data_IF_291144670988
#
_entry.id   IF_291144670988
#
_cell.length_a   1.000
_cell.length_b   1.000
_cell.length_c   1.000
_cell.angle_alpha   90.00
_cell.angle_beta   90.00
_cell.angle_gamma   90.00
#
_symmetry.space_group_name_H-M   'P 1'
#
loop_
_entity.id
_entity.type
_entity.pdbx_description
1 polymer ?
#
# COMPACT_ATOMS: atom_id res chain seq x y z
N UNK A 1 12.81 -12.05 17.17
CA UNK A 1 11.88 -10.45 17.72
C UNK A 1 11.26 -9.83 16.71
N UNK A 2 10.13 -9.15 16.93
CA UNK A 2 9.27 -8.60 15.85
C UNK A 2 8.96 -7.08 16.07
N UNK A 3 8.28 -5.98 15.76
CA UNK A 3 7.70 -5.28 16.36
C UNK A 3 6.63 -4.65 14.98
N UNK A 4 5.61 -4.82 15.83
CA UNK A 4 4.34 -4.36 15.02
C UNK A 4 3.51 -2.80 15.32
N UNK A 5 2.91 -2.51 14.91
CA UNK A 5 1.87 -1.41 14.84
C UNK A 5 0.78 -1.69 15.15
N UNK A 6 -0.38 -1.21 15.97
CA UNK A 6 -1.66 -1.50 16.31
C UNK A 6 -2.32 -1.09 15.07
N UNK A 7 -3.25 -2.17 14.60
CA UNK A 7 -3.86 -2.13 12.89
C UNK A 7 -4.56 -0.61 13.25
N UNK A 8 -5.59 -0.23 14.35
CA UNK A 8 -6.23 0.72 14.98
C UNK A 8 -5.82 2.24 14.51
N UNK A 9 -4.33 2.45 14.68
CA UNK A 9 -3.90 3.47 14.06
C UNK A 9 -3.06 3.59 12.47
N UNK A 10 -3.60 2.49 11.88
CA UNK A 10 -2.94 2.57 10.47
C UNK A 10 -1.17 2.03 10.49
N UNK A 11 -0.96 0.98 9.18
CA UNK A 11 0.65 0.78 9.36
C UNK A 11 1.19 2.02 9.18
N UNK A 12 2.54 1.74 9.70
CA UNK A 12 3.87 2.88 9.44
C UNK A 12 4.13 3.51 8.31
N UNK A 13 4.12 2.47 7.22
CA UNK A 13 4.12 2.39 5.84
C UNK A 13 3.56 1.07 4.69
N UNK A 14 3.62 1.63 3.71
CA UNK A 14 3.69 0.18 2.83
C UNK A 14 4.36 0.57 1.74
N UNK A 15 4.43 -0.50 0.74
CA UNK A 15 5.31 -0.68 -0.53
C UNK A 15 4.46 -0.85 -2.00
N UNK A 16 4.16 0.12 -2.99
CA UNK A 16 3.27 -0.15 -4.23
C UNK A 16 3.95 -1.23 -4.72
N UNK A 17 3.13 -2.41 -5.31
CA UNK A 17 3.77 -3.62 -6.51
C UNK A 17 2.85 -2.89 -7.66
N UNK A 18 3.51 -3.16 -8.99
CA UNK A 18 3.19 -3.04 -10.14
C UNK A 18 3.07 -4.54 -10.51
N UNK A 19 1.70 -5.12 -11.41
CA UNK A 19 1.35 -5.86 -12.25
C UNK A 19 1.08 -5.77 -13.70
N UNK A 20 2.79 -5.53 -14.38
CA UNK A 20 2.56 -4.64 -15.72
C UNK A 20 2.87 -6.25 -16.70
N UNK A 21 2.24 -5.79 -17.54
CA UNK A 21 2.64 -6.10 -19.18
C UNK A 21 2.64 -5.92 -20.07
N UNK A 22 4.10 -6.42 -20.77
CA UNK A 22 4.32 -6.43 -22.13
C UNK A 22 3.63 -5.24 -23.18
N UNK A 23 3.94 -3.85 -23.90
CA UNK A 23 2.77 -3.13 -23.68
C UNK A 23 2.58 -4.34 -25.79
N UNK A 24 3.77 -4.88 -26.41
CA UNK A 24 3.44 -4.79 -27.66
C UNK A 24 3.23 -6.41 -27.75
N UNK A 25 3.08 -7.41 -26.63
CA UNK A 25 2.78 -8.50 -26.32
C UNK A 25 1.04 -8.16 -26.21
N UNK A 26 0.74 -7.31 -25.31
CA UNK A 26 -0.61 -7.17 -25.26
C UNK A 26 -1.42 -6.72 -26.52
N UNK A 27 -0.91 -5.72 -26.81
CA UNK A 27 -1.18 -5.42 -28.66
C UNK A 27 -1.22 -6.67 -29.40
N UNK A 28 -0.63 -7.62 -29.53
CA UNK A 28 -0.52 -9.05 -30.52
C UNK A 28 -1.93 -9.76 -29.79
N UNK A 29 -2.22 -9.58 -28.56
CA UNK A 29 -3.19 -10.53 -28.31
C UNK A 29 -4.28 -10.34 -29.61
N UNK A 30 -5.33 -11.52 -29.32
CA UNK A 30 -6.39 -11.37 -30.32
C UNK A 30 -7.17 -10.83 -29.20
N UNK A 31 -8.90 -10.07 -29.87
CA UNK A 31 -9.36 -9.24 -29.23
C UNK A 31 -10.26 -9.94 -27.75
N UNK A 32 -10.74 -11.46 -28.14
CA UNK A 32 -11.37 -12.13 -26.73
C UNK A 32 -9.92 -12.39 -25.80
N UNK A 33 -9.05 -12.47 -26.18
CA UNK A 33 -7.94 -12.64 -25.08
C UNK A 33 -7.65 -11.59 -24.30
N UNK A 34 -7.64 -10.49 -24.89
CA UNK A 34 -7.48 -8.95 -24.51
C UNK A 34 -8.53 -8.44 -23.67
N UNK A 35 -10.13 -9.05 -24.37
CA UNK A 35 -11.39 -8.93 -22.92
C UNK A 35 -10.67 -9.37 -21.74
N UNK A 36 -10.22 -10.78 -21.92
CA UNK A 36 -10.23 -11.55 -20.24
C UNK A 36 -8.99 -10.57 -19.70
N UNK A 37 -7.78 -10.18 -20.56
CA UNK A 37 -6.96 -9.08 -19.47
C UNK A 37 -7.29 -8.07 -18.58
N UNK A 38 -8.17 -7.65 -19.70
CA UNK A 38 -8.89 -6.49 -18.97
C UNK A 38 -10.08 -6.66 -18.00
N UNK A 39 -11.02 -7.74 -18.21
CA UNK A 39 -11.48 -7.67 -16.94
C UNK A 39 -10.80 -8.45 -16.01
N UNK A 40 -9.75 -9.25 -16.10
CA UNK A 40 -8.78 -9.45 -14.98
C UNK A 40 -8.43 -8.09 -14.39
N UNK A 41 -8.35 -6.70 -14.49
CA UNK A 41 -7.31 -5.62 -14.83
C UNK A 41 -8.17 -5.01 -13.98
N UNK A 42 -7.25 -3.76 -13.65
CA UNK A 42 -7.64 -2.32 -13.22
C UNK A 42 -7.70 -2.43 -11.60
N UNK A 43 -9.47 -1.02 -11.07
CA UNK A 43 -9.35 -1.11 -9.81
C UNK A 43 -10.10 -2.19 -8.99
N UNK A 44 -10.93 -3.14 -9.24
CA UNK A 44 -11.19 -4.19 -9.01
C UNK A 44 -10.02 -5.27 -8.62
N UNK A 45 -8.91 -5.62 -9.02
CA UNK A 45 -8.51 -6.50 -9.34
C UNK A 45 -7.19 -6.14 -8.40
N UNK A 46 -7.00 -4.58 -8.47
CA UNK A 46 -5.67 -4.37 -7.40
C UNK A 46 -6.57 -4.09 -6.00
N UNK A 47 -7.88 -3.82 -6.05
CA UNK A 47 -8.66 -4.23 -4.64
C UNK A 47 -8.08 -5.82 -3.77
N UNK A 48 -8.55 -6.32 -4.72
CA UNK A 48 -8.40 -7.78 -4.75
C UNK A 48 -7.31 -8.44 -3.97
N UNK A 49 -5.96 -7.63 -4.79
CA UNK A 49 -4.50 -8.21 -4.61
C UNK A 49 -4.27 -7.85 -3.45
N UNK A 50 -4.70 -6.45 -2.81
CA UNK A 50 -4.11 -5.41 -1.42
C UNK A 50 -4.72 -6.69 -0.61
N UNK A 51 -5.87 -7.15 -0.74
CA UNK A 51 -7.14 -7.60 0.52
C UNK A 51 -5.82 -9.17 0.80
N UNK A 52 -6.04 -9.79 -0.66
CA UNK A 52 -5.23 -11.29 -0.46
C UNK A 52 -3.73 -11.06 -0.03
N UNK A 53 -3.37 -10.05 -0.26
CA UNK A 53 -1.97 -9.58 0.41
C UNK A 53 -1.82 -9.64 1.89
N UNK A 54 -2.81 -8.78 2.08
CA UNK A 54 -3.38 -8.57 3.78
C UNK A 54 -3.61 -9.47 4.78
N UNK A 55 -4.56 -10.14 3.83
CA UNK A 55 -5.18 -11.41 4.49
C UNK A 55 -3.59 -12.84 4.81
N UNK A 56 -2.37 -12.78 4.17
CA UNK A 56 -1.05 -13.20 4.61
C UNK A 56 -1.10 -12.82 5.73
N UNK A 57 -0.60 -11.98 6.64
CA UNK A 57 -0.20 -11.38 7.74
C UNK A 57 -0.88 -11.85 8.79
N UNK A 58 -1.76 -12.67 8.92
CA UNK A 58 -2.37 -13.93 10.16
C UNK A 58 -0.76 -14.74 10.01
N UNK A 59 -1.23 -15.69 8.72
CA UNK A 59 -0.13 -16.65 8.74
C UNK A 59 1.19 -16.43 8.89
N UNK A 60 1.73 -15.30 8.85
CA UNK A 60 3.23 -14.46 8.61
C UNK A 60 3.42 -15.10 10.64
N UNK A 61 2.49 -13.64 10.87
CA UNK A 61 2.77 -13.81 12.35
C UNK A 61 2.03 -14.97 13.63
N UNK A 62 1.26 -16.11 12.78
CA UNK A 62 1.48 -17.14 13.56
C UNK A 62 2.69 -18.15 13.50
N UNK A 63 3.34 -18.01 12.47
CA UNK A 63 4.56 -18.76 12.09
C UNK A 63 5.60 -18.14 13.23
N UNK A 64 6.03 -16.92 13.50
CA UNK A 64 6.73 -16.23 14.01
C UNK A 64 6.10 -16.56 15.40
N UNK A 65 5.20 -16.62 15.81
CA UNK A 65 4.56 -16.91 17.12
C UNK A 65 4.62 -18.65 17.67
N UNK A 66 4.72 -19.17 16.84
CA UNK A 66 4.76 -20.62 16.97
C UNK A 66 6.34 -21.27 17.12
N UNK A 67 7.23 -19.98 16.41
CA UNK A 67 8.82 -20.51 16.64
C UNK A 67 9.11 -19.69 18.22
N UNK A 68 8.05 -19.12 18.88
CA UNK A 68 8.10 -18.65 20.41
C UNK A 68 9.11 -16.97 20.63
N UNK A 69 8.85 -16.48 19.30
CA UNK A 69 9.15 -15.23 18.98
C UNK A 69 8.87 -14.13 19.55
N UNK A 70 9.27 -13.25 20.01
CA UNK A 70 9.09 -11.87 21.01
C UNK A 70 8.11 -10.82 19.40
N UNK A 71 6.75 -10.87 19.88
CA UNK A 71 6.20 -9.81 18.62
C UNK A 71 5.67 -8.73 19.71
N UNK A 72 6.02 -7.62 19.40
CA UNK A 72 6.30 -6.45 20.39
C UNK A 72 5.39 -5.61 19.34
N UNK A 73 4.23 -4.95 19.96
CA UNK A 73 3.34 -4.32 19.43
C UNK A 73 3.36 -2.69 20.01
N UNK A 74 3.64 -1.97 18.91
CA UNK A 74 3.89 -0.26 19.59
C UNK A 74 2.91 0.44 19.83
N UNK A 75 2.69 0.89 20.72
CA UNK A 75 2.11 1.50 21.68
C UNK A 75 0.89 2.98 20.66
N UNK A 76 0.28 3.32 20.77
CA UNK A 76 -0.15 4.87 20.11
C UNK A 76 0.14 5.96 19.97
N UNK A 77 0.55 6.32 21.47
CA UNK A 77 1.87 7.21 21.90
C UNK A 77 2.80 7.16 21.30
N UNK A 78 3.88 5.83 21.01
CA UNK A 78 5.35 5.68 20.76
C UNK A 78 4.97 5.79 19.26
N UNK A 79 3.76 5.65 18.35
CA UNK A 79 3.52 5.55 17.18
C UNK A 79 3.37 6.87 16.64
N UNK A 80 3.18 7.82 18.03
CA UNK A 80 2.74 9.53 16.97
C UNK A 80 4.32 9.84 17.01
N UNK A 81 5.36 9.18 18.38
CA UNK A 81 6.75 9.82 17.98
C UNK A 81 7.15 9.32 16.38
N UNK A 82 7.20 8.39 16.07
CA UNK A 82 7.36 7.91 14.56
C UNK A 82 6.95 8.40 13.70
N UNK A 83 6.00 8.51 13.74
CA UNK A 83 5.34 9.81 12.56
C UNK A 83 5.30 11.63 12.88
N UNK A 84 5.90 11.82 14.31
CA UNK A 84 6.72 13.24 14.19
C UNK A 84 8.17 13.34 13.85
N UNK A 85 8.98 12.03 14.51
CA UNK A 85 10.09 11.63 13.41
C UNK A 85 10.56 11.91 12.03
N UNK A 86 9.62 11.19 11.39
CA UNK A 86 9.25 11.00 9.75
C UNK A 86 8.78 12.13 9.08
N UNK A 87 8.20 13.45 9.84
CA UNK A 87 7.51 14.26 8.98
C UNK A 87 8.36 14.80 7.93
N UNK A 88 9.79 14.90 8.06
CA UNK A 88 10.67 15.22 6.84
C UNK A 88 10.92 14.67 6.01
N UNK A 89 10.45 13.38 5.63
CA UNK A 89 10.13 12.46 4.85
C UNK A 89 9.29 12.84 3.27
N UNK A 90 8.25 13.33 4.07
CA UNK A 90 7.51 13.80 2.88
C UNK A 90 7.64 15.09 2.32
N UNK A 91 8.65 16.20 3.60
CA UNK A 91 8.68 17.74 3.54
C UNK A 91 9.82 17.42 2.11
N UNK A 92 10.94 16.46 2.24
CA UNK A 92 12.06 15.93 0.75
C UNK A 92 11.48 15.23 -0.18
N UNK A 93 10.27 14.78 -0.31
CA UNK A 93 9.78 13.81 -1.04
C UNK A 93 9.03 14.73 -2.19
N UNK A 94 7.74 15.94 -1.64
CA UNK A 94 7.30 17.09 -2.12
C UNK A 94 8.63 17.89 -3.39
N UNK A 95 9.74 18.38 -2.50
CA UNK A 95 10.49 18.95 -3.04
C UNK A 95 11.53 18.61 -3.90
N UNK A 96 11.41 16.89 -3.89
CA UNK A 96 11.96 15.87 -5.32
C UNK A 96 11.07 16.05 -6.76
N UNK A 97 9.58 15.70 -5.64
CA UNK A 97 8.91 15.40 -7.39
C UNK A 97 9.00 17.10 -7.98
N UNK A 98 8.87 18.29 -7.00
CA UNK A 98 8.54 19.28 -7.39
C UNK A 98 10.23 19.67 -8.86
N UNK A 99 11.33 19.37 -8.52
CA UNK A 99 12.41 19.40 -8.90
C UNK A 99 12.05 18.69 -10.07
N UNK A 100 11.66 17.53 -10.06
CA UNK A 100 11.40 16.78 -11.32
C UNK A 100 9.98 17.19 -12.33
N UNK A 101 9.65 18.42 -12.10
CA UNK A 101 8.98 19.31 -12.89
C UNK A 101 7.18 18.73 -12.43
N UNK A 102 6.85 17.82 -11.28
CA UNK A 102 5.91 17.38 -10.77
C UNK A 102 4.90 18.47 -9.75
N UNK A 103 3.73 18.47 -9.24
CA UNK A 103 3.11 19.13 -8.30
C UNK A 103 3.14 18.19 -7.27
N UNK A 104 4.48 18.31 -6.73
CA UNK A 104 4.94 17.32 -5.32
C UNK A 104 3.40 17.39 -4.34
N UNK A 105 3.31 18.52 -4.08
CA UNK A 105 1.89 18.65 -3.01
C UNK A 105 1.12 18.23 -3.68
N UNK A 106 0.39 18.55 -4.63
CA UNK A 106 -0.91 18.16 -5.12
C UNK A 106 -0.78 16.71 -5.28
N UNK A 107 0.28 15.86 -5.98
CA UNK A 107 0.30 14.22 -5.41
C UNK A 107 -0.15 13.37 -4.43
N UNK A 108 0.91 14.20 -2.91
CA UNK A 108 0.90 13.54 -1.93
C UNK A 108 -0.72 13.91 -1.49
N UNK A 109 -1.50 14.92 -1.22
CA UNK A 109 -2.96 15.33 -1.18
C UNK A 109 -4.01 14.43 -1.68
N UNK A 110 -3.66 14.19 -2.72
CA UNK A 110 -4.31 13.42 -3.86
C UNK A 110 -4.03 12.05 -3.49
N UNK A 111 -3.37 11.70 -3.24
CA UNK A 111 -2.71 10.63 -2.49
C UNK A 111 -3.81 9.58 -1.63
N UNK A 112 -3.46 10.40 -0.23
CA UNK A 112 -4.11 10.95 1.06
C UNK A 112 -5.44 11.17 0.78
N UNK A 113 -5.88 12.22 -0.28
CA UNK A 113 -7.94 11.75 -0.88
C UNK A 113 -8.06 10.20 -0.60
N UNK A 114 -7.53 9.75 -1.96
CA UNK A 114 -7.81 8.52 -2.71
C UNK A 114 -8.12 7.66 -1.46
N UNK A 115 -7.44 7.37 -0.53
CA UNK A 115 -6.36 6.36 0.37
C UNK A 115 -8.06 6.05 1.36
N UNK A 116 -8.48 7.51 1.50
CA UNK A 116 -9.39 7.94 2.91
C UNK A 116 -10.78 7.50 2.04
N UNK A 117 -10.98 8.58 0.46
CA UNK A 117 -12.06 8.03 -0.13
C UNK A 117 -12.41 6.66 -0.18
N UNK A 118 -11.22 5.58 -0.56
CA UNK A 118 -11.13 4.00 -0.72
C UNK A 118 -11.20 3.53 0.78
N UNK A 119 -10.61 3.81 1.49
CA UNK A 119 -11.37 3.44 2.79
C UNK A 119 -12.60 3.27 3.36
N UNK A 120 -12.88 4.45 3.41
CA UNK A 120 -14.63 4.52 4.06
C UNK A 120 -15.58 3.62 3.08
N UNK A 121 -15.23 3.66 1.60
CA UNK A 121 -16.35 2.43 1.53
C UNK A 121 -16.00 1.00 1.52
N UNK A 122 -14.99 0.52 2.31
CA UNK A 122 -14.43 -0.65 2.20
C UNK A 122 -15.24 -0.75 3.73
N UNK A 123 -15.14 0.25 4.41
CA UNK A 123 -16.31 -0.25 5.73
C UNK A 123 -17.66 -0.16 5.97
N UNK A 124 -18.32 -1.11 4.78
CA UNK A 124 -19.54 -1.04 4.48
C UNK A 124 -20.08 -2.76 4.26
#
# INVERSE_FOLDING_TARGET
>A
FHAEFDPAGGSLYTTTFDMAMDKAKYNSLQPDLKKVIHASSGMATSGWLGKTQQAGDAAGRKSASDRGNTIFTVSADEAQNFRRGSRQIEVEWVADMNKRGFDGRKLLDTARSLIEKHTKTTKA
#
